data_IF_624195128955
#
_entry.id   IF_624195128955
#
_cell.length_a   1.000
_cell.length_b   1.000
_cell.length_c   1.000
_cell.angle_alpha   90.00
_cell.angle_beta   90.00
_cell.angle_gamma   90.00
#
_symmetry.space_group_name_H-M   'P 1'
#
loop_
_entity.id
_entity.type
_entity.pdbx_description
1 polymer ?
#
# COMPACT_ATOMS: atom_id res chain seq x y z
N UNK A 1 5.00 -9.79 20.08
CA UNK A 1 5.59 -9.53 18.96
C UNK A 1 4.38 -10.01 18.01
N UNK A 2 3.45 -8.87 17.73
CA UNK A 2 2.29 -9.29 16.60
C UNK A 2 3.02 -9.97 15.33
N UNK A 3 2.82 -10.99 14.33
CA UNK A 3 3.25 -11.04 13.40
C UNK A 3 3.40 -10.38 12.44
N UNK A 4 3.98 -10.13 11.47
CA UNK A 4 4.40 -9.11 10.40
C UNK A 4 3.07 -10.30 9.33
N UNK A 5 2.55 -8.98 9.05
CA UNK A 5 2.04 -8.83 7.61
C UNK A 5 2.30 -9.99 6.71
N UNK A 6 1.97 -10.62 6.18
CA UNK A 6 2.28 -11.72 5.18
C UNK A 6 1.39 -11.18 3.54
N UNK A 7 2.34 -10.84 2.97
CA UNK A 7 1.68 -10.18 1.84
C UNK A 7 1.51 -11.50 0.43
N UNK A 8 2.42 -12.46 0.70
CA UNK A 8 1.50 -13.42 -0.48
C UNK A 8 0.58 -14.27 0.05
N UNK A 9 -0.19 -13.67 1.32
CA UNK A 9 -1.05 -14.35 1.39
C UNK A 9 -2.27 -13.32 1.44
N UNK A 10 -2.39 -12.01 0.56
CA UNK A 10 -3.14 -11.47 0.63
C UNK A 10 -4.49 -11.78 -0.71
N UNK A 11 -5.49 -11.69 -0.31
CA UNK A 11 -6.45 -11.71 -1.80
C UNK A 11 -5.79 -11.19 -3.07
N UNK A 12 -6.17 -11.92 -3.70
CA UNK A 12 -5.77 -11.49 -5.48
C UNK A 12 -7.16 -10.22 -5.94
N UNK A 13 -8.18 -10.35 -5.44
CA UNK A 13 -9.22 -9.77 -5.52
C UNK A 13 -9.61 -8.41 -4.97
N UNK A 14 -9.58 -9.20 -3.79
CA UNK A 14 -10.20 -7.72 -2.40
C UNK A 14 -9.16 -7.82 -1.11
N UNK A 15 -8.26 -7.75 -1.35
CA UNK A 15 -6.79 -7.48 -0.60
C UNK A 15 -7.50 -6.54 0.63
N UNK A 16 -7.97 -5.27 0.45
CA UNK A 16 -8.08 -4.03 1.25
C UNK A 16 -9.63 -4.32 2.29
N UNK A 17 -8.92 -3.86 3.41
CA UNK A 17 -10.32 -3.49 4.36
C UNK A 17 -10.05 -2.64 4.64
N UNK A 18 -10.92 -1.51 3.92
CA UNK A 18 -11.23 0.22 4.11
C UNK A 18 -11.26 0.75 5.25
N UNK A 19 -11.11 1.42 5.75
CA UNK A 19 -11.73 2.08 7.18
C UNK A 19 -12.88 3.08 6.48
N UNK A 20 -14.13 3.04 6.85
CA UNK A 20 -15.41 3.90 6.33
C UNK A 20 -14.31 5.34 6.67
N UNK A 21 -13.88 5.77 7.52
CA UNK A 21 -13.29 7.18 7.78
C UNK A 21 -11.76 7.38 6.65
N UNK A 22 -12.17 7.20 5.54
CA UNK A 22 -11.12 7.15 4.70
C UNK A 22 -10.22 8.89 4.39
N UNK A 23 -11.19 9.88 4.67
CA UNK A 23 -10.82 10.64 5.24
C UNK A 23 -9.02 11.08 5.27
N UNK A 24 -8.85 10.30 6.32
CA UNK A 24 -6.99 10.45 6.99
C UNK A 24 -5.92 9.91 6.24
N UNK A 25 -6.24 8.98 5.13
CA UNK A 25 -5.82 8.31 4.17
C UNK A 25 -4.78 9.01 3.16
N UNK A 26 -5.91 10.14 2.77
CA UNK A 26 -5.28 10.66 1.62
C UNK A 26 -4.68 12.01 2.16
N UNK A 27 -3.25 12.44 2.09
CA UNK A 27 -2.70 13.55 2.39
C UNK A 27 -2.34 14.70 1.02
N UNK A 28 -2.75 13.87 -0.21
CA UNK A 28 -3.03 14.53 -1.63
C UNK A 28 -4.22 15.02 -1.62
N UNK A 29 -4.86 16.07 -2.15
CA UNK A 29 -6.03 16.27 -2.66
C UNK A 29 -6.69 15.60 -3.89
N UNK A 30 -5.68 14.73 -4.32
CA UNK A 30 -5.97 13.95 -5.61
C UNK A 30 -5.91 12.58 -5.54
N UNK A 31 -5.59 11.99 -4.51
CA UNK A 31 -5.21 11.13 -4.36
C UNK A 31 -6.85 10.27 -3.15
N UNK A 32 -7.19 9.13 -3.96
CA UNK A 32 -8.22 8.32 -2.84
C UNK A 32 -8.33 6.83 -3.43
N UNK A 33 -9.20 6.31 -2.94
CA UNK A 33 -9.65 4.42 -2.77
C UNK A 33 -9.02 3.95 -4.61
N UNK A 34 -9.34 4.62 -5.49
CA UNK A 34 -9.03 4.06 -6.94
C UNK A 34 -7.58 4.18 -7.30
N UNK A 35 -6.87 5.31 -6.34
CA UNK A 35 -5.09 4.62 -6.63
C UNK A 35 -4.71 3.78 -6.00
N UNK A 36 -5.03 3.23 -4.78
CA UNK A 36 -4.77 2.14 -4.10
C UNK A 36 -5.33 0.95 -5.32
N UNK A 37 -6.42 0.70 -5.39
CA UNK A 37 -6.83 -0.27 -6.66
C UNK A 37 -5.44 -0.35 -7.62
N UNK A 38 -5.35 1.08 -8.37
CA UNK A 38 -4.49 1.19 -9.63
C UNK A 38 -3.30 0.33 -9.00
N UNK A 39 -2.46 0.82 -8.05
CA UNK A 39 -1.13 0.46 -7.28
C UNK A 39 -1.51 -1.28 -6.78
N UNK A 40 -2.78 -1.82 -6.59
CA UNK A 40 -2.65 -3.10 -6.57
C UNK A 40 -2.15 -4.03 -8.10
N UNK A 41 -3.13 -3.25 -9.14
CA UNK A 41 -2.96 -4.07 -10.10
C UNK A 41 -2.03 -3.61 -11.22
N UNK A 42 -1.55 -2.60 -10.78
CA UNK A 42 -0.17 -2.60 -11.33
C UNK A 42 1.01 -3.66 -11.02
N UNK A 43 0.92 -4.38 -10.30
CA UNK A 43 1.68 -5.73 -9.68
C UNK A 43 2.65 -4.96 -8.60
N UNK A 44 2.51 -4.64 -7.41
CA UNK A 44 3.45 -3.93 -6.91
C UNK A 44 4.18 -4.81 -6.44
N UNK A 45 5.74 -3.62 -5.74
CA UNK A 45 6.88 -4.38 -5.18
C UNK A 45 6.59 -4.03 -3.82
N UNK A 46 6.68 -5.16 -2.61
CA UNK A 46 6.77 -4.19 -1.42
C UNK A 46 7.99 -4.27 -0.65
N UNK A 47 8.37 -3.13 0.08
CA UNK A 47 9.42 -2.95 0.80
C UNK A 47 9.07 -2.86 2.07
N UNK A 48 10.09 -2.82 3.33
CA UNK A 48 9.49 -2.48 4.45
C UNK A 48 9.77 -1.51 4.94
N UNK A 49 8.49 -1.43 5.51
CA UNK A 49 8.18 0.00 6.50
C UNK A 49 8.26 -0.19 8.32
N UNK A 50 8.45 0.89 8.90
CA UNK A 50 8.15 0.79 9.95
C UNK A 50 6.61 1.30 10.82
N UNK A 51 6.34 0.43 12.07
CA UNK A 51 4.82 0.41 12.25
C UNK A 51 4.76 2.11 12.24
N UNK A 52 3.24 2.48 12.33
CA UNK A 52 2.19 1.25 12.10
C UNK A 52 2.01 0.82 11.09
N UNK A 53 2.62 1.09 9.05
CA UNK A 53 2.60 0.29 8.83
C UNK A 53 3.77 -0.98 8.56
N UNK A 54 3.45 -2.23 8.26
CA UNK A 54 4.38 -3.45 7.98
C UNK A 54 5.18 -3.41 6.90
N UNK A 55 4.27 -3.00 5.67
CA UNK A 55 5.48 -2.93 4.16
C UNK A 55 4.42 -1.34 3.44
N UNK A 56 5.41 -0.87 2.76
CA UNK A 56 5.06 -0.03 2.10
C UNK A 56 5.31 -0.87 0.29
N UNK A 57 3.66 -0.64 -0.01
CA UNK A 57 3.86 -1.30 -1.39
C UNK A 57 3.74 -0.18 -2.27
N UNK A 58 4.33 -0.35 -3.64
CA UNK A 58 4.97 0.71 -4.38
C UNK A 58 4.77 0.05 -5.73
N UNK A 59 3.89 1.06 -6.77
CA UNK A 59 4.13 0.91 -8.22
C UNK A 59 4.03 2.39 -8.89
N UNK A 60 4.23 1.88 -9.91
CA UNK A 60 3.94 2.92 -11.08
C UNK A 60 2.48 3.24 -11.63
N UNK A 61 2.00 4.20 -11.30
CA UNK A 61 1.08 4.62 -12.19
C UNK A 61 0.65 5.69 -12.87
N UNK A 62 0.31 6.05 -14.00
CA UNK A 62 0.32 6.68 -15.14
C UNK A 62 1.95 7.90 -14.64
N UNK A 63 2.72 7.19 -15.08
CA UNK A 63 4.42 7.91 -14.88
C UNK A 63 4.36 8.05 -13.47
N UNK A 64 3.87 8.09 -12.21
CA UNK A 64 4.12 8.09 -10.94
C UNK A 64 4.08 7.01 -9.88
N UNK A 65 5.41 6.74 -9.47
CA UNK A 65 5.39 5.96 -8.55
C UNK A 65 4.95 6.53 -6.78
N UNK A 66 3.85 5.72 -6.84
CA UNK A 66 2.85 5.58 -5.85
C UNK A 66 3.54 4.34 -4.79
N UNK A 67 3.16 5.00 -3.52
CA UNK A 67 3.25 4.51 -1.89
C UNK A 67 1.77 4.23 -1.31
N UNK A 68 1.96 3.36 -0.88
CA UNK A 68 0.26 2.76 -0.21
C UNK A 68 1.32 1.99 1.03
N UNK A 69 1.60 2.45 2.21
CA UNK A 69 2.24 1.85 3.14
C UNK A 69 0.40 1.05 3.44
N UNK A 70 0.61 -0.42 4.12
CA UNK A 70 -0.32 -1.20 4.39
C UNK A 70 0.13 -1.61 5.88
N UNK A 71 -1.13 -2.11 6.29
CA UNK A 71 -1.03 -2.94 7.67
C UNK A 71 -2.07 -3.73 8.24
N UNK A 72 -1.75 -4.83 9.18
CA UNK A 72 -2.45 -5.74 9.06
C UNK A 72 -4.23 -5.68 9.29
N UNK A 73 -4.78 -6.17 8.63
CA UNK A 73 -6.49 -5.87 9.17
C UNK A 73 -6.57 -5.87 10.41
N UNK A 74 -8.01 -4.56 10.50
CA UNK A 74 -7.86 -4.54 12.23
C UNK A 74 -9.01 -6.12 12.12
N UNK A 75 -9.59 -6.58 11.42
CA UNK A 75 -10.61 -7.89 11.72
C UNK A 75 -9.60 -9.24 12.04
N UNK A 76 -8.43 -8.98 11.49
CA UNK A 76 -7.34 -10.45 11.88
C UNK A 76 -7.83 -11.50 10.45
N UNK A 77 -8.30 -10.86 9.66
CA UNK A 77 -7.71 -12.16 8.59
C UNK A 77 -6.61 -11.33 7.89
N UNK A 78 -6.23 -12.81 7.47
CA UNK A 78 -4.68 -12.95 7.21
C UNK A 78 -4.65 -12.27 5.45
N UNK A 79 -5.63 -12.45 5.06
CA UNK A 79 -5.71 -12.25 3.81
C UNK A 79 -6.08 -10.75 3.80
N UNK A 80 -6.52 -10.16 4.24
CA UNK A 80 -6.34 -8.79 4.24
C UNK A 80 -5.56 -7.63 4.50
N UNK A 81 -5.27 -6.79 4.02
CA UNK A 81 -4.66 -5.59 4.78
C UNK A 81 -5.16 -3.95 4.90
N UNK A 82 -4.89 -3.13 5.55
CA UNK A 82 -5.24 -1.73 5.71
C UNK A 82 -4.26 -0.93 5.04
N UNK A 83 -4.57 -0.23 3.96
CA UNK A 83 -4.06 1.01 3.52
C UNK A 83 -4.07 1.94 4.68
N UNK A 84 -2.63 2.47 4.93
CA UNK A 84 -2.82 3.50 6.06
C UNK A 84 -2.94 5.07 5.27
N UNK A 85 -2.40 4.94 4.22
CA UNK A 85 -2.63 6.04 3.11
C UNK A 85 -1.83 6.05 1.55
N UNK A 86 -2.34 7.08 0.99
CA UNK A 86 -1.74 6.87 -0.76
C UNK A 86 -0.98 8.12 -0.72
N UNK A 87 0.48 8.25 -1.62
CA UNK A 87 1.30 9.44 -1.44
C UNK A 87 2.45 9.08 -2.67
N UNK A 88 2.84 10.21 -3.66
CA UNK A 88 3.39 10.11 -4.51
C UNK A 88 5.48 9.13 -3.67
N UNK A 89 6.18 8.89 -3.91
CA UNK A 89 7.34 8.08 -3.32
C UNK A 89 8.36 9.52 -3.70
N UNK A 90 9.23 9.12 -2.24
CA UNK A 90 10.57 10.17 -2.38
C UNK A 90 11.22 9.86 -3.33
N UNK A 91 12.10 10.84 -3.77
CA UNK A 91 13.11 10.28 -5.20
C UNK A 91 13.68 9.01 -5.14
N UNK A 92 14.14 9.18 -3.78
CA UNK A 92 15.65 7.94 -3.78
C UNK A 92 14.50 6.41 -3.83
N UNK A 93 13.48 6.70 -3.15
CA UNK A 93 12.43 5.23 -3.30
C UNK A 93 11.82 4.61 -4.76
N UNK A 94 11.14 6.27 -5.15
CA UNK A 94 11.12 5.70 -7.01
C UNK A 94 12.40 5.35 -7.73
N UNK A 95 13.72 5.92 -7.34
CA UNK A 95 14.66 5.93 -7.88
C UNK A 95 15.26 4.20 -7.57
N UNK A 96 14.48 3.58 -6.67
CA UNK A 96 14.96 2.25 -6.14
C UNK A 96 13.83 1.61 -6.79
N UNK A 97 13.00 1.74 -6.59
CA UNK A 97 11.90 0.70 -7.15
C UNK A 97 11.77 0.84 -9.08
N UNK A 98 12.11 1.72 -9.26
CA UNK A 98 12.77 1.79 -10.73
C UNK A 98 13.78 0.52 -11.52
N UNK A 99 14.89 0.26 -10.26
CA UNK A 99 15.67 -0.59 -10.12
C UNK A 99 15.28 -1.96 -10.01
N UNK A 100 14.72 -1.89 -9.42
CA UNK A 100 14.42 -3.59 -8.72
C UNK A 100 13.23 -3.73 -9.69
N UNK A 101 12.10 -3.56 -10.31
CA UNK A 101 11.84 -4.11 -11.25
C UNK A 101 12.02 -4.40 -12.76
#
# INVERSE_FOLDING_TARGET
>A
MGDRLDVDLLDDYDPFEIDTQAAHLFKHPHLGVADIADVWEADPLFYPAKPPAHWLMCAEVAGTVLVVPIAPAQSGDPRRCRPIGCYPASKNLADQYRRDR
#
